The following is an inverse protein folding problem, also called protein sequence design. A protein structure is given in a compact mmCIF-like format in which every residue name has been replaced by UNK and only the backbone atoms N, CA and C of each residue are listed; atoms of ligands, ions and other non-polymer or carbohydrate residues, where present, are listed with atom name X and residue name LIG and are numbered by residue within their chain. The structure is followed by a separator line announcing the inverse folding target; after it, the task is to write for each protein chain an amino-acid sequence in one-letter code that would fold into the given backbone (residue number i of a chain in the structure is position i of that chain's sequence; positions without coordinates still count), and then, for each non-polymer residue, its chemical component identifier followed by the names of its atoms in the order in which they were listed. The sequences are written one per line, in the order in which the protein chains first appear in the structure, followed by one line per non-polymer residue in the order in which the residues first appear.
data_IF_797494085424
#
_entry.id   IF_797494085424
#
_cell.length_a   1.000
_cell.length_b   1.000
_cell.length_c   1.000
_cell.angle_alpha   90.00
_cell.angle_beta   90.00
_cell.angle_gamma   90.00
#
_symmetry.space_group_name_H-M   'P 1'
#
loop_
_entity.id
_entity.type
_entity.pdbx_description
1 polymer ?
#
# COMPACT_ATOMS: atom_id res chain seq x y z
N UNK A 1 -40.19 -48.87 -30.51
CA UNK A 1 -39.28 -48.03 -29.55
C UNK A 1 -40.29 -46.66 -28.95
N UNK A 2 -41.36 -46.91 -27.66
CA UNK A 2 -41.91 -46.14 -27.19
C UNK A 2 -40.66 -44.86 -26.06
N UNK A 3 -40.89 -43.99 -26.20
CA UNK A 3 -39.97 -43.17 -25.22
C UNK A 3 -40.53 -42.89 -24.05
N UNK A 4 -40.02 -43.12 -22.94
CA UNK A 4 -40.96 -43.25 -20.96
C UNK A 4 -40.39 -41.87 -21.15
N UNK A 5 -40.92 -41.23 -21.38
CA UNK A 5 -40.73 -39.37 -20.35
C UNK A 5 -40.77 -39.25 -19.10
N UNK A 6 -39.89 -39.57 -18.28
CA UNK A 6 -40.17 -39.68 -16.84
C UNK A 6 -40.11 -38.20 -16.66
N UNK A 7 -41.36 -37.50 -15.97
CA UNK A 7 -41.67 -35.92 -15.11
C UNK A 7 -40.80 -36.26 -14.12
N UNK A 8 -40.07 -35.00 -13.88
CA UNK A 8 -39.85 -34.68 -12.23
C UNK A 8 -40.82 -34.51 -11.62
N UNK A 9 -40.48 -34.84 -10.28
CA UNK A 9 -41.14 -35.05 -9.02
C UNK A 9 -41.41 -33.52 -8.80
N UNK A 10 -42.18 -32.78 -8.45
CA UNK A 10 -42.57 -31.15 -7.58
C UNK A 10 -41.73 -31.22 -6.41
N UNK A 11 -41.19 -32.16 -5.46
CA UNK A 11 -40.56 -31.77 -4.26
C UNK A 11 -38.69 -32.59 -4.66
N UNK A 12 -38.93 -33.15 -6.20
CA UNK A 12 -37.63 -33.16 -6.42
C UNK A 12 -36.86 -32.02 -6.55
N UNK A 13 -37.86 -30.95 -7.49
CA UNK A 13 -37.13 -29.83 -8.18
C UNK A 13 -36.90 -29.27 -7.16
N UNK A 14 -37.96 -28.53 -6.50
CA UNK A 14 -37.26 -28.17 -5.03
C UNK A 14 -36.46 -28.71 -4.52
N UNK A 15 -35.64 -29.97 -3.96
CA UNK A 15 -34.64 -29.70 -3.51
C UNK A 15 -33.30 -29.40 -4.21
N UNK A 16 -33.39 -29.61 -6.02
CA UNK A 16 -32.08 -29.61 -6.78
C UNK A 16 -32.40 -27.51 -6.85
N UNK A 17 -33.36 -27.00 -6.67
CA UNK A 17 -33.03 -25.70 -6.26
C UNK A 17 -32.41 -25.18 -5.16
N UNK A 18 -32.53 -25.98 -4.44
CA UNK A 18 -32.17 -25.17 -2.94
C UNK A 18 -30.74 -26.13 -2.88
N UNK A 19 -30.13 -27.01 -3.37
CA UNK A 19 -28.89 -27.62 -3.56
C UNK A 19 -28.07 -26.45 -4.08
N UNK A 20 -28.53 -26.51 -5.65
CA UNK A 20 -28.21 -25.58 -6.33
C UNK A 20 -27.99 -23.94 -5.70
N UNK A 21 -28.94 -23.65 -5.36
CA UNK A 21 -28.60 -21.94 -4.46
C UNK A 21 -27.58 -22.11 -3.40
N UNK A 22 -27.46 -23.12 -2.72
CA UNK A 22 -25.95 -23.50 -1.60
C UNK A 22 -24.74 -23.13 -2.48
N UNK A 23 -25.05 -23.88 -3.59
CA UNK A 23 -23.88 -24.22 -4.57
C UNK A 23 -23.49 -22.81 -4.84
N UNK A 24 -24.01 -21.71 -5.80
CA UNK A 24 -24.21 -20.69 -6.26
C UNK A 24 -22.88 -19.61 -5.12
N UNK A 25 -23.96 -19.53 -3.84
CA UNK A 25 -23.65 -18.85 -2.64
C UNK A 25 -22.19 -19.21 -2.61
N UNK A 26 -21.84 -20.07 -2.06
CA UNK A 26 -20.75 -20.75 -1.67
C UNK A 26 -19.60 -19.74 -3.15
N UNK A 27 -19.86 -20.36 -3.99
CA UNK A 27 -18.93 -20.37 -5.28
C UNK A 27 -18.93 -18.54 -5.42
N UNK A 28 -19.87 -18.06 -5.35
CA UNK A 28 -19.83 -16.35 -5.11
C UNK A 28 -18.81 -15.64 -3.99
N UNK A 29 -18.95 -16.50 -3.21
CA UNK A 29 -18.08 -16.18 -1.70
C UNK A 29 -16.94 -16.16 -1.89
N UNK A 30 -15.85 -17.27 -2.23
CA UNK A 30 -14.60 -17.55 -2.31
C UNK A 30 -14.58 -16.99 -3.79
N UNK A 31 -15.51 -16.38 -4.89
CA UNK A 31 -14.75 -15.42 -6.08
C UNK A 31 -14.62 -13.90 -5.34
N UNK A 32 -15.44 -13.79 -4.48
CA UNK A 32 -15.10 -11.88 -3.86
C UNK A 32 -14.20 -12.16 -3.22
N UNK A 33 -13.77 -12.98 -2.15
CA UNK A 33 -12.65 -13.32 -1.12
C UNK A 33 -10.98 -13.42 -2.30
N UNK A 34 -11.12 -14.02 -3.22
CA UNK A 34 -10.27 -13.84 -4.53
C UNK A 34 -9.62 -12.53 -4.85
N UNK A 35 -10.80 -12.42 -5.39
CA UNK A 35 -10.78 -11.14 -5.84
C UNK A 35 -10.16 -9.98 -5.09
N UNK A 36 -11.02 -9.92 -3.78
CA UNK A 36 -10.21 -8.44 -2.85
C UNK A 36 -9.00 -9.03 -2.57
N UNK A 37 -8.55 -9.90 -2.33
CA UNK A 37 -7.33 -10.53 -2.05
C UNK A 37 -6.15 -9.80 -2.79
N UNK A 38 -6.54 -10.43 -3.99
CA UNK A 38 -5.81 -10.04 -5.43
C UNK A 38 -5.54 -8.39 -5.41
N UNK A 39 -6.69 -8.09 -5.46
CA UNK A 39 -6.38 -6.15 -5.21
C UNK A 39 -5.56 -5.71 -4.38
N UNK A 40 -5.55 -6.27 -3.32
CA UNK A 40 -4.77 -5.90 -1.98
C UNK A 40 -3.26 -6.77 -2.01
N UNK A 41 -2.80 -7.60 -2.53
CA UNK A 41 -1.51 -7.96 -3.18
C UNK A 41 -1.07 -7.30 -4.25
N UNK A 42 -1.78 -6.54 -5.45
CA UNK A 42 -1.33 -5.81 -6.54
C UNK A 42 -1.01 -4.60 -5.63
N UNK A 43 -1.68 -3.59 -4.82
CA UNK A 43 -1.51 -2.68 -4.18
C UNK A 43 -0.58 -2.79 -3.36
N UNK A 44 0.24 -3.90 -2.46
CA UNK A 44 1.28 -4.15 -1.60
C UNK A 44 2.46 -4.47 -2.60
N UNK A 45 2.51 -5.04 -3.48
CA UNK A 45 3.09 -5.00 -4.64
C UNK A 45 3.93 -3.11 -5.35
N UNK A 46 2.80 -2.76 -5.59
CA UNK A 46 2.63 -1.13 -5.92
C UNK A 46 3.46 -0.38 -5.36
N UNK A 47 3.08 -0.11 -3.73
CA UNK A 47 3.69 0.32 -2.36
C UNK A 47 4.78 -0.04 -2.16
N UNK A 48 5.38 -1.56 -2.49
CA UNK A 48 6.54 -1.81 -2.21
C UNK A 48 7.72 -0.94 -3.09
N UNK A 49 7.10 -1.10 -4.51
CA UNK A 49 8.27 -0.30 -5.51
C UNK A 49 8.49 0.85 -5.03
N UNK A 50 7.13 1.88 -4.80
CA UNK A 50 7.14 2.78 -4.78
C UNK A 50 7.92 2.57 -3.41
N UNK A 51 7.75 2.54 -2.52
CA UNK A 51 8.89 2.65 -0.96
C UNK A 51 10.41 2.35 -1.27
N UNK A 52 10.71 1.15 -2.56
CA UNK A 52 11.89 0.94 -2.53
C UNK A 52 12.30 1.76 -3.32
N UNK A 53 11.88 2.46 -4.14
CA UNK A 53 12.10 4.10 -5.44
C UNK A 53 12.58 5.13 -4.60
N UNK A 54 11.69 5.05 -3.53
CA UNK A 54 12.06 6.32 -2.71
C UNK A 54 13.29 6.64 -1.80
N UNK A 55 13.42 4.82 -1.52
CA UNK A 55 14.29 4.59 -0.25
C UNK A 55 15.99 4.70 -0.92
N UNK A 56 15.68 4.37 -2.44
CA UNK A 56 16.80 4.41 -3.18
C UNK A 56 17.40 6.11 -3.90
N UNK A 57 16.62 6.73 -3.55
CA UNK A 57 16.68 8.44 -3.87
C UNK A 57 17.49 8.44 -2.70
N UNK A 58 17.14 8.32 -1.44
CA UNK A 58 17.61 8.45 -0.03
C UNK A 58 18.93 8.11 0.14
N UNK A 59 19.01 6.62 -0.16
CA UNK A 59 20.58 6.25 -0.26
C UNK A 59 21.41 7.05 -1.23
N UNK A 60 21.47 7.67 -2.45
CA UNK A 60 22.11 8.26 -2.99
C UNK A 60 22.18 9.27 -2.91
N UNK A 61 21.68 10.50 -1.96
CA UNK A 61 21.94 11.56 -1.22
C UNK A 61 23.04 11.33 -0.76
N UNK A 62 23.90 12.23 0.05
CA UNK A 62 24.53 12.56 1.24
C UNK A 62 24.18 12.82 2.45
N UNK A 63 25.32 12.09 3.49
CA UNK A 63 24.61 12.30 4.85
C UNK A 63 24.44 13.35 5.40
N UNK A 64 25.17 13.93 4.91
CA UNK A 64 25.12 15.72 5.11
C UNK A 64 23.97 16.22 4.78
N UNK A 65 22.59 15.91 3.86
CA UNK A 65 21.70 16.14 3.75
C UNK A 65 20.28 15.29 3.52
N UNK A 66 20.37 14.89 4.69
CA UNK A 66 19.37 14.30 5.29
C UNK A 66 19.02 14.84 6.77
N UNK A 67 17.82 15.56 6.99
CA UNK A 67 17.93 16.06 7.73
C UNK A 67 16.76 15.32 9.32
N UNK A 68 17.33 15.57 9.89
CA UNK A 68 17.11 14.74 11.41
C UNK A 68 16.97 15.46 12.76
N UNK A 69 16.25 15.14 13.66
CA UNK A 69 15.12 13.90 13.32
C UNK A 69 13.85 15.12 12.67
N UNK A 70 13.14 14.33 11.47
CA UNK A 70 12.13 14.97 10.83
C UNK A 70 11.15 13.84 10.69
N UNK A 71 9.90 14.14 10.26
CA UNK A 71 8.55 13.59 9.99
C UNK A 71 7.77 14.24 8.75
N UNK A 72 7.63 13.75 7.59
CA UNK A 72 7.14 14.17 6.28
C UNK A 72 5.80 13.03 6.34
N UNK A 73 4.76 13.68 6.23
CA UNK A 73 3.58 13.24 6.02
C UNK A 73 2.65 13.51 4.95
N UNK A 74 2.41 12.43 3.77
CA UNK A 74 1.70 12.91 2.42
C UNK A 74 0.06 12.92 2.69
N UNK A 75 -0.32 12.62 3.67
CA UNK A 75 -1.23 12.08 4.26
C UNK A 75 -2.28 13.04 4.57
N UNK A 76 -1.22 13.97 5.55
CA UNK A 76 -1.71 15.14 6.43
C UNK A 76 -1.37 16.07 5.20
N UNK A 77 -2.12 17.54 5.93
CA UNK A 77 -1.81 18.78 5.32
C UNK A 77 -0.54 19.40 5.41
N UNK A 78 0.28 18.50 5.94
CA UNK A 78 1.38 19.16 6.77
C UNK A 78 2.93 19.22 5.77
N UNK A 79 4.29 19.12 6.36
CA UNK A 79 5.03 19.67 5.52
C UNK A 79 5.46 18.26 5.35
N UNK A 80 5.49 18.51 3.85
CA UNK A 80 5.80 17.28 3.12
C UNK A 80 7.19 17.21 2.48
N UNK A 81 7.89 18.20 2.28
CA UNK A 81 9.34 18.63 2.64
C UNK A 81 9.98 19.44 2.63
N UNK A 82 11.23 19.79 2.82
CA UNK A 82 11.80 20.74 2.66
C UNK A 82 13.48 20.96 1.95
N UNK A 83 13.64 22.19 1.75
CA UNK A 83 15.28 22.08 1.51
C UNK A 83 16.30 22.06 2.37
N UNK A 84 16.81 21.30 2.32
CA UNK A 84 18.11 21.82 3.52
C UNK A 84 19.54 21.11 3.05
N UNK A 85 20.25 22.31 3.35
CA UNK A 85 21.43 22.56 2.69
C UNK A 85 21.60 22.77 1.49
N UNK A 86 21.98 21.90 0.39
CA UNK A 86 22.24 21.70 -1.04
C UNK A 86 20.82 21.05 -2.01
N UNK A 87 20.02 20.44 -0.79
CA UNK A 87 19.39 19.47 -1.79
C UNK A 87 18.17 19.69 -1.09
N UNK A 88 16.74 19.34 -1.48
CA UNK A 88 15.52 18.96 -0.87
C UNK A 88 14.93 17.29 -0.22
N UNK A 89 14.65 17.72 0.92
CA UNK A 89 14.44 15.88 1.66
C UNK A 89 12.70 15.92 1.76
N UNK A 90 12.33 14.99 1.39
CA UNK A 90 12.43 13.77 0.68
C UNK A 90 13.01 13.74 -0.65
N UNK A 91 13.82 13.29 -1.51
CA UNK A 91 14.09 13.82 -2.46
C UNK A 91 13.30 12.82 -3.63
N UNK A 92 12.91 13.79 -4.67
CA UNK A 92 12.28 13.55 -5.90
C UNK A 92 12.18 13.84 -6.99
N UNK A 93 12.35 12.45 -7.94
CA UNK A 93 13.27 12.51 -9.06
C UNK A 93 12.58 14.28 -10.37
N UNK A 94 11.37 14.60 -9.83
CA UNK A 94 10.94 15.61 -11.10
C UNK A 94 11.19 17.45 -10.60
N UNK A 95 11.95 16.91 -9.62
CA UNK A 95 12.26 18.11 -8.73
C UNK A 95 11.45 19.16 -8.04
N UNK A 96 11.60 19.63 -6.60
CA UNK A 96 10.93 19.93 -5.85
C UNK A 96 9.76 21.09 -5.76
N UNK A 97 8.96 21.80 -4.90
CA UNK A 97 8.37 20.22 -4.07
C UNK A 97 6.72 19.44 -4.66
N UNK A 98 7.69 18.64 -5.38
CA UNK A 98 6.07 17.24 -5.55
C UNK A 98 5.31 16.93 -3.96
N UNK A 99 4.56 16.74 -4.20
CA UNK A 99 3.65 16.71 -2.92
C UNK A 99 4.27 14.55 -2.68
N UNK A 100 4.12 14.77 -1.37
CA UNK A 100 4.57 13.34 -1.15
C UNK A 100 3.20 12.43 -1.30
N UNK A 101 3.16 12.13 -2.01
CA UNK A 101 1.83 11.32 -3.00
C UNK A 101 2.16 10.73 -4.69
N UNK A 102 1.58 9.80 -4.99
CA UNK A 102 2.01 9.40 -6.64
C UNK A 102 0.40 8.72 -6.75
N UNK A 103 0.12 8.99 -7.84
CA UNK A 103 -1.15 8.21 -8.47
C UNK A 103 -0.65 7.05 -9.61
N UNK A 104 -0.93 6.21 -9.30
CA UNK A 104 -0.91 4.85 -9.76
C UNK A 104 -2.32 3.87 -10.38
N UNK A 105 -2.35 3.86 -11.28
CA UNK A 105 -3.52 3.04 -11.57
C UNK A 105 -4.79 4.03 -10.72
N UNK A 106 -4.91 4.72 -10.86
CA UNK A 106 -6.30 6.02 -10.61
C UNK A 106 -6.39 5.40 -8.80
N UNK A 107 -5.29 4.85 -8.23
CA UNK A 107 -5.12 4.63 -6.68
C UNK A 107 -4.50 5.75 -6.31
N UNK A 108 -4.52 6.72 -5.69
CA UNK A 108 -3.55 7.58 -4.88
C UNK A 108 -2.98 6.82 -3.46
N UNK A 109 -1.31 6.97 -3.70
CA UNK A 109 -0.55 6.40 -2.51
C UNK A 109 0.52 7.65 -2.19
N UNK A 110 0.48 7.88 -0.50
CA UNK A 110 0.88 8.58 -0.15
C UNK A 110 2.25 8.30 0.75
N UNK A 111 3.44 8.51 0.80
CA UNK A 111 4.56 8.87 1.38
C UNK A 111 4.57 9.19 2.61
N UNK A 112 4.95 8.38 3.45
CA UNK A 112 5.74 9.20 5.16
C UNK A 112 7.01 9.15 5.15
N UNK A 113 7.79 10.06 5.45
CA UNK A 113 9.49 9.48 5.28
C UNK A 113 9.72 10.14 7.05
N UNK A 114 10.50 9.23 7.23
CA UNK A 114 10.97 9.89 9.03
C UNK A 114 12.12 9.64 9.01
N UNK A 115 12.81 10.52 10.07
CA UNK A 115 14.72 10.08 10.07
C UNK A 115 14.61 10.61 11.75
N UNK A 116 15.37 9.42 12.21
CA UNK A 116 15.90 9.70 13.57
C UNK A 116 17.18 9.07 13.75
N UNK A 117 17.39 9.72 14.64
CA UNK A 117 19.09 9.59 15.34
C UNK A 117 18.66 7.63 16.27
N UNK A 118 19.69 6.80 15.36
CA UNK A 118 20.23 5.73 16.23
C UNK A 118 20.83 5.42 17.42
N UNK A 119 21.62 6.35 17.25
CA UNK A 119 23.06 6.47 18.26
C UNK A 119 22.41 7.68 18.98
N UNK A 120 22.06 8.92 19.16
CA UNK A 120 21.94 9.82 19.53
C UNK A 120 23.47 10.68 19.43
N UNK A 121 24.04 10.34 18.70
CA UNK A 121 25.27 10.92 18.69
C UNK A 121 25.75 11.80 16.92
N UNK A 122 24.80 11.66 15.90
CA UNK A 122 24.48 11.99 14.72
C UNK A 122 25.38 11.40 13.86
N UNK A 123 25.44 10.37 14.16
CA UNK A 123 26.33 9.24 13.31
C UNK A 123 25.71 8.30 12.58
N UNK A 124 25.13 7.98 13.17
CA UNK A 124 23.79 7.14 12.46
C UNK A 124 22.33 7.52 12.37
N UNK A 125 22.01 7.77 11.02
CA UNK A 125 20.36 7.85 10.71
C UNK A 125 19.81 6.68 10.25
N UNK A 126 18.56 6.69 11.15
CA UNK A 126 17.36 5.40 10.94
C UNK A 126 16.57 6.10 9.96
N UNK A 127 16.28 5.87 8.26
CA UNK A 127 15.25 6.41 7.59
C UNK A 127 14.18 5.44 7.54
N UNK A 128 13.01 5.64 7.77
CA UNK A 128 11.74 4.85 7.58
C UNK A 128 10.75 5.42 6.15
N UNK A 129 10.79 4.76 5.47
CA UNK A 129 9.72 5.03 4.32
C UNK A 129 8.31 4.59 4.38
N UNK A 130 7.47 5.13 4.61
CA UNK A 130 6.29 4.29 4.75
C UNK A 130 5.30 5.02 3.87
N UNK A 131 4.21 4.02 2.71
CA UNK A 131 3.35 3.97 1.92
C UNK A 131 2.27 3.68 1.98
N UNK A 132 1.08 4.56 1.66
CA UNK A 132 -0.47 4.34 2.23
C UNK A 132 -1.17 4.41 1.17
N UNK A 133 -1.98 3.63 0.98
CA UNK A 133 -2.87 3.80 -0.02
C UNK A 133 -4.35 4.19 0.24
N UNK A 134 -4.82 4.74 1.94
CA UNK A 134 -5.68 5.18 2.45
C UNK A 134 -5.37 6.48 3.20
N UNK A 135 -6.28 7.66 2.60
CA UNK A 135 -6.42 9.33 3.55
C UNK A 135 -6.24 8.75 4.66
N UNK A 136 -7.26 8.26 5.59
CA UNK A 136 -7.49 7.92 6.44
C UNK A 136 -6.55 7.50 7.41
N UNK A 137 -6.06 8.24 8.79
CA UNK A 137 -5.07 8.13 9.41
C UNK A 137 -5.47 7.45 10.80
N UNK A 138 -6.58 7.51 10.94
CA UNK A 138 -7.30 6.55 11.96
C UNK A 138 -7.71 5.35 12.53
N UNK A 139 -7.49 4.86 10.68
CA UNK A 139 -7.44 3.18 10.51
C UNK A 139 -5.98 2.81 10.13
N UNK A 140 -5.35 2.46 11.14
CA UNK A 140 -4.25 1.37 11.18
C UNK A 140 -4.56 -0.25 11.33
N UNK A 141 -5.82 -0.42 11.56
CA UNK A 141 -6.39 -1.74 11.43
C UNK A 141 -6.60 -1.98 9.93
N UNK A 142 -5.84 -2.54 9.36
CA UNK A 142 -5.58 -3.45 8.24
C UNK A 142 -4.32 -3.47 7.44
N UNK A 143 -3.36 -2.65 7.99
CA UNK A 143 -1.71 -2.64 7.09
C UNK A 143 -2.01 -3.06 5.40
N UNK A 144 -2.84 -1.42 5.43
CA UNK A 144 -3.02 -0.40 4.08
C UNK A 144 -1.77 0.09 3.59
N UNK A 145 -0.52 -0.54 4.26
CA UNK A 145 0.60 0.32 4.32
C UNK A 145 1.94 -0.65 4.08
N UNK A 146 2.83 -0.32 2.93
CA UNK A 146 4.05 -0.59 3.50
C UNK A 146 4.95 -0.10 3.86
N UNK A 147 6.01 -0.18 5.19
CA UNK A 147 6.93 0.72 5.75
C UNK A 147 8.62 -0.08 5.46
N UNK A 148 9.56 0.57 4.85
CA UNK A 148 10.83 0.07 4.71
C UNK A 148 11.91 0.70 5.56
N UNK A 149 13.15 0.42 6.11
CA UNK A 149 13.93 0.98 6.90
C UNK A 149 15.05 0.71 5.99
N UNK A 150 16.37 1.97 6.42
CA UNK A 150 17.07 2.00 5.88
C UNK A 150 18.43 2.25 7.11
N UNK A 151 19.27 1.84 7.30
CA UNK A 151 20.72 2.77 7.73
C UNK A 151 21.51 3.45 7.22
N UNK A 152 21.78 5.12 7.30
CA UNK A 152 22.88 5.45 6.66
C UNK A 152 23.49 6.10 7.92
N UNK A 153 24.73 5.57 7.51
CA UNK A 153 26.42 6.08 8.69
C UNK A 153 26.98 7.02 8.25
N UNK A 154 27.68 8.14 8.61
CA UNK A 154 28.93 9.46 8.47
C UNK A 154 30.07 8.36 8.19
#
# INVERSE_FOLDING_TARGET
MRYKTAAFSLIEVLWGVLILSILIITVTGIFTGILTSTKKSEKLVVATNLAQKQLEYIKLMDFSDIPCPRDFDGRNSGITGIEFKSSYFPPYPEGQPAPLKEVVDGITYYYRVQTRDVTGTGKLIGVVVSVYWDKNIADTSGKNFVMLELYKAQ
#
